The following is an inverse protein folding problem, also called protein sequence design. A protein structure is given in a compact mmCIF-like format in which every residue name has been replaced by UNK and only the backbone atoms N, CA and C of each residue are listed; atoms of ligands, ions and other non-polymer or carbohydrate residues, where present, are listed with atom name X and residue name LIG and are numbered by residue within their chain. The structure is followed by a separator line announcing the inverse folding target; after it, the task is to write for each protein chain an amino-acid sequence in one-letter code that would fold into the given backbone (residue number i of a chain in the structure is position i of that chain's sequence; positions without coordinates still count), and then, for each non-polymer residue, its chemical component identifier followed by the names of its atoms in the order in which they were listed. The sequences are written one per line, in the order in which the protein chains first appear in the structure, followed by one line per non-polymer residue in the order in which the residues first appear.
data_IF_665084842819
#
_entry.id   IF_665084842819
#
_cell.length_a   1.000
_cell.length_b   1.000
_cell.length_c   1.000
_cell.angle_alpha   90.00
_cell.angle_beta   90.00
_cell.angle_gamma   90.00
#
_symmetry.space_group_name_H-M   'P 1'
#
loop_
_entity.id
_entity.type
_entity.pdbx_description
1 polymer ?
#
# COMPACT_ATOMS: atom_id res chain seq x y z
N UNK A 1 -16.48 -11.72 18.47
CA UNK A 1 -15.02 -11.87 18.20
C UNK A 1 -14.21 -10.91 19.82
N UNK A 2 -13.87 -11.85 20.67
CA UNK A 2 -13.76 -11.92 21.54
C UNK A 2 -12.30 -11.08 22.12
N UNK A 3 -12.07 -9.90 21.16
CA UNK A 3 -10.61 -9.88 21.27
C UNK A 3 -10.89 -8.27 20.86
N UNK A 4 -10.15 -7.40 21.95
CA UNK A 4 -10.87 -5.78 22.01
C UNK A 4 -9.37 -5.56 21.76
N UNK A 5 -9.29 -5.08 20.43
CA UNK A 5 -7.76 -4.63 19.91
C UNK A 5 -7.14 -3.47 20.85
N UNK A 6 -6.18 -3.39 21.34
CA UNK A 6 -5.24 -1.91 22.16
C UNK A 6 -4.61 -1.50 21.18
N UNK A 7 -5.08 0.10 21.05
CA UNK A 7 -4.52 1.18 19.95
C UNK A 7 -3.45 0.97 20.45
N UNK A 8 -2.82 1.02 21.99
CA UNK A 8 -1.43 1.61 21.97
C UNK A 8 -0.10 0.39 21.13
N UNK A 9 -0.86 -0.98 21.28
CA UNK A 9 0.05 -1.93 20.73
C UNK A 9 0.52 -1.48 19.45
N UNK A 10 -0.59 -1.63 18.57
CA UNK A 10 -1.21 -1.49 17.02
C UNK A 10 -0.56 -0.18 16.81
N UNK A 11 -0.07 1.22 17.39
CA UNK A 11 0.64 2.00 16.97
C UNK A 11 2.33 1.97 16.98
N UNK A 12 2.79 1.28 18.27
CA UNK A 12 3.83 0.77 18.57
C UNK A 12 4.49 -0.89 17.35
N UNK A 13 3.04 -1.17 16.98
CA UNK A 13 3.47 -2.95 16.21
C UNK A 13 4.77 -2.53 15.06
N UNK A 14 5.08 -3.34 14.41
CA UNK A 14 5.50 -3.40 13.20
C UNK A 14 4.75 -3.34 11.84
N UNK A 15 4.94 -2.78 10.76
CA UNK A 15 4.20 -2.87 9.96
C UNK A 15 4.45 -3.52 8.49
N UNK A 16 3.82 -4.66 8.43
CA UNK A 16 3.60 -5.43 7.84
C UNK A 16 3.37 -4.69 6.06
N UNK A 17 2.64 -3.77 5.69
CA UNK A 17 3.28 -3.35 4.70
C UNK A 17 2.42 -2.28 4.96
N UNK A 18 2.64 -1.33 3.57
CA UNK A 18 1.88 -0.06 3.43
C UNK A 18 1.12 -0.34 1.74
N UNK A 19 -0.44 0.32 1.94
CA UNK A 19 -1.21 0.10 0.20
C UNK A 19 -2.46 1.64 0.52
N UNK A 20 -2.13 1.96 -0.83
CA UNK A 20 -3.50 2.58 -0.90
C UNK A 20 -4.89 1.50 -0.93
N UNK A 21 -6.29 2.01 -0.17
CA UNK A 21 -7.25 1.25 -0.96
C UNK A 21 -8.15 2.30 0.29
N UNK A 22 -9.64 1.85 -0.69
CA UNK A 22 -10.80 2.15 -0.33
C UNK A 22 -11.45 1.47 0.77
N UNK A 23 -11.72 2.34 2.03
CA UNK A 23 -12.09 1.33 2.46
C UNK A 23 -13.48 1.41 2.70
N UNK A 24 -14.45 2.36 2.13
CA UNK A 24 -15.82 2.30 2.08
C UNK A 24 -16.46 0.59 1.60
N UNK A 25 -16.19 0.24 0.79
CA UNK A 25 -16.40 -1.20 0.31
C UNK A 25 -15.89 -2.23 1.34
N UNK A 26 -14.93 -1.65 1.77
CA UNK A 26 -14.91 -3.06 2.89
C UNK A 26 -15.18 -2.76 4.20
N UNK A 27 -16.21 -1.89 4.21
CA UNK A 27 -17.12 -1.85 5.59
C UNK A 27 -18.38 -2.37 5.07
N UNK A 28 -18.68 -1.60 4.26
CA UNK A 28 -20.11 -1.88 3.49
C UNK A 28 -20.31 -3.65 3.73
N UNK A 29 -19.10 -4.35 2.93
CA UNK A 29 -18.91 -5.98 2.77
C UNK A 29 -19.10 -6.69 4.11
N UNK A 30 -18.75 -5.98 5.35
CA UNK A 30 -18.38 -6.21 6.78
C UNK A 30 -17.15 -6.61 6.68
N UNK A 31 -16.22 -6.77 6.14
CA UNK A 31 -14.88 -7.08 6.36
C UNK A 31 -13.73 -6.39 7.01
N UNK A 32 -14.62 -4.95 6.69
CA UNK A 32 -13.52 -4.19 8.27
C UNK A 32 -14.37 -3.29 8.81
N UNK A 33 -14.16 -3.22 10.35
CA UNK A 33 -14.66 -2.33 11.23
C UNK A 33 -14.03 -1.54 11.86
N UNK A 34 -14.34 -0.10 12.22
CA UNK A 34 -13.27 0.90 13.26
C UNK A 34 -13.04 0.16 14.50
N UNK A 35 -12.01 1.01 15.03
CA UNK A 35 -11.33 0.33 16.00
C UNK A 35 -10.39 1.93 16.56
N UNK A 36 -10.91 2.11 17.70
CA UNK A 36 -10.71 3.81 18.24
C UNK A 36 -10.65 5.15 17.55
N UNK A 37 -10.09 6.11 18.12
CA UNK A 37 -10.07 7.44 17.46
C UNK A 37 -8.34 7.75 17.71
N UNK A 38 -7.46 7.25 17.68
CA UNK A 38 -6.25 8.03 17.75
C UNK A 38 -6.10 8.64 16.31
N UNK A 39 -5.04 9.69 16.91
CA UNK A 39 -4.65 10.83 15.66
C UNK A 39 -3.12 10.70 15.44
N UNK A 40 -2.68 10.05 16.31
CA UNK A 40 -1.00 8.96 16.12
C UNK A 40 -1.24 8.01 15.25
N UNK A 41 -0.13 8.37 13.78
CA UNK A 41 -0.28 7.51 12.61
C UNK A 41 1.38 7.08 12.81
N UNK A 42 2.38 7.01 13.70
CA UNK A 42 3.03 6.16 13.40
C UNK A 42 4.27 6.78 13.07
N UNK A 43 5.12 6.13 12.18
CA UNK A 43 6.46 7.10 11.40
C UNK A 43 6.14 6.62 10.12
N UNK A 44 5.58 7.62 9.01
CA UNK A 44 5.18 7.01 7.90
C UNK A 44 6.50 7.68 6.90
N UNK A 45 7.03 8.71 7.21
CA UNK A 45 7.73 9.69 6.36
C UNK A 45 8.88 9.28 5.46
N UNK A 46 9.00 7.79 5.75
CA UNK A 46 10.29 7.43 4.80
C UNK A 46 9.33 6.29 3.95
N UNK A 47 8.42 6.16 4.06
CA UNK A 47 7.32 5.07 3.23
C UNK A 47 7.31 5.80 1.63
N UNK A 48 7.74 5.35 0.57
CA UNK A 48 8.02 5.10 -0.72
C UNK A 48 6.69 4.37 -1.59
N UNK A 49 5.92 4.73 -2.33
CA UNK A 49 5.44 4.30 -3.28
C UNK A 49 5.82 4.64 -4.50
N UNK A 50 5.35 2.92 -5.80
CA UNK A 50 5.79 3.43 -7.23
C UNK A 50 4.80 2.85 -7.90
N UNK A 51 4.68 3.52 -8.75
CA UNK A 51 3.88 2.94 -10.10
C UNK A 51 4.52 3.16 -11.49
N UNK A 52 4.18 2.08 -12.25
CA UNK A 52 4.08 2.70 -14.06
C UNK A 52 3.15 3.31 -14.32
N UNK A 53 3.73 4.31 -15.35
CA UNK A 53 2.77 5.13 -16.55
C UNK A 53 2.25 4.76 -17.31
N UNK A 54 2.72 3.20 -17.48
CA UNK A 54 2.33 2.02 -19.01
C UNK A 54 0.92 2.05 -18.87
N UNK A 55 0.14 1.98 -20.41
CA UNK A 55 -0.82 2.22 -20.95
C UNK A 55 -1.85 0.81 -21.18
N UNK A 56 -0.47 0.36 -21.96
CA UNK A 56 -0.85 -1.12 -22.18
C UNK A 56 0.59 -1.92 -21.02
N UNK A 57 -0.55 -3.47 -21.01
CA UNK A 57 0.54 -4.25 -20.39
C UNK A 57 2.24 -4.38 -20.65
N UNK A 58 2.90 -4.17 -19.93
CA UNK A 58 4.08 -4.14 -20.40
C UNK A 58 4.77 -5.22 -19.30
N UNK A 59 6.30 -6.08 -19.85
CA UNK A 59 6.80 -6.90 -18.70
C UNK A 59 7.57 -6.53 -17.99
N UNK A 60 8.65 -5.16 -18.73
CA UNK A 60 9.30 -4.28 -17.81
C UNK A 60 9.07 -3.24 -18.15
N UNK A 61 8.84 -2.07 -17.41
CA UNK A 61 8.40 -0.52 -17.62
C UNK A 61 9.56 0.21 -17.64
N UNK A 62 9.64 1.47 -18.30
CA UNK A 62 11.32 2.42 -18.25
C UNK A 62 10.36 3.43 -18.21
N UNK A 63 8.88 3.51 -17.27
CA UNK A 63 8.35 4.68 -17.26
C UNK A 63 7.45 4.53 -15.69
N UNK A 64 8.27 4.97 -14.79
CA UNK A 64 8.63 5.19 -12.96
C UNK A 64 7.79 6.57 -12.56
N UNK A 65 6.59 6.19 -11.82
CA UNK A 65 6.83 7.55 -10.91
C UNK A 65 7.11 7.18 -9.43
N UNK A 66 7.51 8.12 -8.57
CA UNK A 66 7.31 7.55 -7.25
C UNK A 66 7.30 9.26 -6.24
N UNK A 67 6.32 8.56 -5.07
CA UNK A 67 6.06 9.34 -4.00
C UNK A 67 6.08 9.38 -2.84
N UNK A 68 5.98 9.82 -1.97
CA UNK A 68 5.76 9.19 -0.15
C UNK A 68 4.68 9.94 0.16
N UNK A 69 4.07 9.62 1.19
CA UNK A 69 2.18 9.71 1.46
C UNK A 69 2.54 11.30 1.88
N UNK A 70 1.44 11.81 1.24
CA UNK A 70 0.84 13.44 0.97
C UNK A 70 2.23 14.23 0.10
N UNK A 71 2.82 13.19 -0.72
CA UNK A 71 4.24 14.39 -1.43
C UNK A 71 3.21 14.29 -2.84
N UNK A 72 3.88 15.33 -4.02
CA UNK A 72 3.39 15.00 -5.46
C UNK A 72 4.13 13.62 -6.21
N UNK A 73 3.82 13.72 -6.80
CA UNK A 73 4.00 12.31 -8.18
C UNK A 73 5.03 12.81 -8.33
N UNK A 74 6.47 12.10 -8.47
CA UNK A 74 7.84 12.40 -9.00
C UNK A 74 8.36 11.61 -10.56
N UNK A 75 7.39 11.73 -11.41
CA UNK A 75 8.88 11.13 -12.87
C UNK A 75 10.22 10.98 -12.62
N UNK A 76 10.52 9.46 -12.69
CA UNK A 76 11.77 9.11 -12.68
C UNK A 76 12.31 8.29 -13.89
N UNK A 77 11.32 7.76 -15.01
CA UNK A 77 11.77 7.37 -15.91
C UNK A 77 11.88 5.75 -15.67
N UNK A 78 13.78 5.46 -15.98
CA UNK A 78 13.80 3.88 -14.99
C UNK A 78 13.94 3.84 -13.76
N UNK A 79 12.93 2.56 -13.27
CA UNK A 79 13.56 2.65 -11.77
C UNK A 79 14.75 2.76 -11.09
N UNK A 80 15.21 4.08 -10.27
CA UNK A 80 16.21 3.86 -9.81
C UNK A 80 16.68 2.77 -8.38
N UNK A 81 17.39 2.08 -8.27
CA UNK A 81 17.75 0.88 -7.71
C UNK A 81 17.39 1.39 -5.55
N UNK A 82 17.43 2.49 -5.32
CA UNK A 82 16.85 3.01 -3.87
C UNK A 82 15.20 2.42 -3.91
N UNK A 83 14.72 2.88 -5.28
CA UNK A 83 13.22 2.59 -5.23
C UNK A 83 12.29 0.47 -5.57
N UNK A 84 13.51 0.13 -5.53
CA UNK A 84 13.48 -1.58 -5.88
C UNK A 84 12.33 -1.83 -4.72
N UNK A 85 12.06 -1.38 -4.09
CA UNK A 85 11.62 -1.58 -2.21
C UNK A 85 10.30 -0.75 -2.53
N UNK A 86 10.39 0.11 -2.98
CA UNK A 86 8.68 0.78 -2.52
C UNK A 86 7.88 0.08 -2.81
N UNK A 87 6.67 0.75 -2.05
CA UNK A 87 5.35 0.43 -1.91
C UNK A 87 4.60 -0.29 -3.45
N UNK A 88 3.58 -0.75 -3.89
CA UNK A 88 2.46 -0.88 -4.80
C UNK A 88 2.05 0.62 -4.56
N UNK A 89 1.70 1.39 -5.63
CA UNK A 89 1.22 2.78 -5.68
C UNK A 89 -0.19 2.56 -6.14
N UNK A 90 -0.41 1.59 -6.86
CA UNK A 90 -2.22 1.59 -6.80
C UNK A 90 -3.18 1.33 -6.07
N UNK A 91 -4.14 1.33 -6.31
CA UNK A 91 -5.03 1.69 -5.33
C UNK A 91 -6.19 0.19 -5.05
N UNK A 92 -5.65 -0.37 -4.51
CA UNK A 92 -6.12 -1.96 -4.29
C UNK A 92 -7.53 -2.38 -3.41
N UNK A 93 -8.79 -2.77 -4.40
CA UNK A 93 -9.41 -3.56 -3.45
C UNK A 93 -8.93 -3.84 -2.52
N UNK A 94 -10.29 -3.95 -1.42
CA UNK A 94 -9.95 -4.90 0.06
C UNK A 94 -9.66 -6.14 -0.27
N UNK A 95 -10.22 -6.91 -1.50
CA UNK A 95 -10.28 -8.28 -1.82
C UNK A 95 -8.19 -8.30 -1.74
N UNK A 96 -7.65 -7.79 -2.73
CA UNK A 96 -6.26 -7.58 -2.96
C UNK A 96 -5.50 -7.36 -1.15
N UNK A 97 -5.66 -6.60 -0.53
CA UNK A 97 -5.30 -6.62 0.88
C UNK A 97 -5.20 -7.61 1.51
N UNK A 98 -6.61 -8.54 1.39
CA UNK A 98 -6.60 -9.67 2.58
C UNK A 98 -5.77 -10.91 1.61
N UNK A 99 -5.61 -10.72 0.25
CA UNK A 99 -4.61 -11.71 -0.36
C UNK A 99 -3.66 -11.33 0.12
N UNK A 100 -3.16 -10.26 -0.36
CA UNK A 100 -1.50 -10.21 0.22
C UNK A 100 -1.25 -10.35 1.83
N UNK A 101 -2.11 -9.68 2.65
CA UNK A 101 -1.82 -10.37 4.28
C UNK A 101 -1.63 -11.80 4.28
N UNK A 102 -2.16 -12.51 3.42
CA UNK A 102 -2.06 -14.18 3.58
C UNK A 102 -1.29 -14.69 2.49
N UNK A 103 -0.62 -13.95 1.60
CA UNK A 103 0.10 -14.62 0.79
C UNK A 103 1.57 -14.14 0.56
N UNK A 104 1.18 -12.80 1.27
CA UNK A 104 2.92 -11.90 1.29
C UNK A 104 2.86 -11.40 -0.92
N UNK A 105 1.68 -11.42 -1.42
CA UNK A 105 1.66 -10.43 -2.66
C UNK A 105 0.55 -10.45 -2.76
N UNK A 106 0.20 -9.44 -3.63
CA UNK A 106 -0.94 -9.58 -4.26
C UNK A 106 -1.26 -10.06 -5.53
N UNK A 107 -2.17 -10.38 -6.25
CA UNK A 107 -2.92 -11.48 -7.31
C UNK A 107 -2.67 -10.80 -8.75
N UNK A 108 -2.48 -9.79 -8.82
CA UNK A 108 -2.47 -9.07 -10.26
C UNK A 108 -1.16 -9.05 -10.91
N UNK A 109 -0.81 -8.35 -12.14
CA UNK A 109 0.43 -8.30 -12.59
C UNK A 109 0.99 -6.72 -12.70
N UNK A 110 2.29 -6.85 -11.43
CA UNK A 110 3.00 -5.79 -11.95
C UNK A 110 4.31 -5.95 -12.97
N UNK A 111 4.32 -4.85 -12.89
CA UNK A 111 5.88 -4.98 -14.40
C UNK A 111 7.08 -5.00 -13.63
N UNK A 112 7.79 -5.90 -14.19
CA UNK A 112 9.45 -5.67 -13.62
C UNK A 112 10.14 -4.15 -14.16
N UNK A 113 10.80 -3.74 -13.45
CA UNK A 113 12.05 -2.65 -13.66
C UNK A 113 13.04 -2.98 -14.34
#
# INVERSE_FOLDING_TARGET
MDYIPDISEIITGEVEFYAHTVLRIGIADSVWYKVGKSLELGDYRDVFFRIDGDIDRVERSVKWYVWKINEPFIYVGKLPAKYYDAEDGNVMPYKEIVTRLKTGKYAYFFPAY
#
